data_IF_641810018132
#
_entry.id   IF_641810018132
#
_cell.length_a   1.000
_cell.length_b   1.000
_cell.length_c   1.000
_cell.angle_alpha   90.00
_cell.angle_beta   90.00
_cell.angle_gamma   90.00
#
_symmetry.space_group_name_H-M   'P 1'
#
loop_
_entity.id
_entity.type
_entity.pdbx_description
1 polymer ?
#
# COMPACT_ATOMS: atom_id res chain seq x y z
N UNK A 1 19.13 0.26 9.54
CA UNK A 1 17.55 -0.78 10.10
C UNK A 1 16.96 -0.73 8.32
N UNK A 2 16.61 -1.59 7.50
CA UNK A 2 15.86 -1.49 6.65
C UNK A 2 14.54 -1.10 6.87
N UNK A 3 14.01 -0.39 6.16
CA UNK A 3 12.19 -0.33 6.14
C UNK A 3 11.52 -1.55 5.45
N UNK A 4 10.71 -1.78 5.65
CA UNK A 4 9.66 -2.94 5.18
C UNK A 4 8.20 -2.21 5.24
N UNK A 5 7.50 -2.38 3.76
CA UNK A 5 6.25 -2.17 4.04
C UNK A 5 5.49 -3.72 4.21
N UNK A 6 4.49 -3.67 5.27
CA UNK A 6 3.57 -4.46 5.42
C UNK A 6 2.51 -4.44 4.95
N UNK A 7 1.46 -5.32 4.30
CA UNK A 7 0.13 -4.86 4.16
C UNK A 7 -0.14 -6.65 4.39
N UNK A 8 -1.61 -6.92 4.60
CA UNK A 8 -2.24 -7.54 5.66
C UNK A 8 -3.51 -7.69 5.29
N UNK A 9 -3.45 -9.24 4.76
CA UNK A 9 -5.10 -9.73 4.71
C UNK A 9 -5.64 -9.93 5.80
N UNK A 10 -6.53 -9.30 6.51
CA UNK A 10 -7.35 -9.56 7.51
C UNK A 10 -8.32 -11.17 7.08
N UNK A 11 -8.56 -11.46 5.87
CA UNK A 11 -9.68 -11.99 5.54
C UNK A 11 -9.12 -13.82 5.82
N UNK A 12 -7.26 -13.85 4.73
CA UNK A 12 -7.10 -14.82 4.51
C UNK A 12 -5.74 -14.78 5.14
N UNK A 13 -5.61 -14.22 6.33
CA UNK A 13 -4.39 -14.24 7.59
C UNK A 13 -3.25 -14.14 6.54
N UNK A 14 -2.86 -13.80 6.05
CA UNK A 14 -1.41 -13.82 5.22
C UNK A 14 -0.80 -11.95 5.34
N UNK A 15 0.60 -11.91 4.98
CA UNK A 15 1.09 -10.45 5.37
C UNK A 15 2.49 -10.65 4.10
N UNK A 16 1.98 -9.73 3.50
CA UNK A 16 3.08 -9.42 2.31
C UNK A 16 4.02 -8.58 2.98
N UNK A 17 5.01 -8.66 2.96
CA UNK A 17 6.41 -7.81 3.37
C UNK A 17 6.94 -7.61 2.00
N UNK A 18 7.20 -5.97 1.49
CA UNK A 18 7.86 -5.50 0.70
C UNK A 18 8.78 -4.49 1.39
N UNK A 19 10.32 -4.83 0.86
CA UNK A 19 11.41 -4.04 0.99
C UNK A 19 11.38 -3.16 0.27
N UNK A 20 11.23 -1.99 1.16
CA UNK A 20 11.17 -0.45 0.79
C UNK A 20 12.46 0.06 1.24
N UNK A 21 12.71 1.32 0.78
CA UNK A 21 13.63 2.41 1.14
C UNK A 21 13.02 3.67 1.49
N UNK A 22 13.57 4.52 2.49
CA UNK A 22 13.73 5.63 3.33
C UNK A 22 13.37 6.62 2.38
N UNK A 23 13.61 6.81 1.25
CA UNK A 23 13.69 7.92 -0.31
C UNK A 23 12.59 7.60 -0.67
N UNK A 24 12.17 5.99 -0.77
CA UNK A 24 11.17 5.89 -2.17
C UNK A 24 9.81 7.11 -1.76
N UNK A 25 9.63 7.19 -3.35
CA UNK A 25 8.67 8.52 -3.56
C UNK A 25 7.00 7.27 -3.11
N UNK A 26 5.72 8.30 -2.72
CA UNK A 26 4.87 8.01 -3.00
C UNK A 26 4.18 7.26 -4.38
N UNK A 27 5.09 7.52 -5.37
CA UNK A 27 4.41 7.09 -6.75
C UNK A 27 5.30 5.31 -7.08
N UNK A 28 6.10 5.19 -6.12
CA UNK A 28 6.72 3.68 -5.68
C UNK A 28 6.23 3.31 -4.79
N UNK A 29 5.75 3.46 -3.73
CA UNK A 29 4.76 3.05 -3.32
C UNK A 29 3.33 2.51 -3.91
N UNK A 30 2.56 3.67 -5.08
CA UNK A 30 1.65 3.27 -5.43
C UNK A 30 2.07 1.61 -6.70
N UNK A 31 3.07 2.06 -7.17
CA UNK A 31 3.31 0.72 -7.97
C UNK A 31 3.55 -0.37 -7.84
N UNK A 32 4.35 -0.55 -6.35
CA UNK A 32 4.16 -1.62 -5.27
C UNK A 32 2.64 -2.27 -4.87
N UNK A 33 1.89 -1.10 -5.13
CA UNK A 33 0.63 -1.78 -4.30
C UNK A 33 -0.50 -2.42 -5.71
N UNK A 34 0.11 -1.71 -6.74
CA UNK A 34 -0.60 -2.13 -8.25
C UNK A 34 -0.71 -3.45 -8.63
N UNK A 35 1.12 -3.79 -8.28
CA UNK A 35 1.42 -5.50 -8.56
C UNK A 35 1.03 -6.28 -7.49
N UNK A 36 0.41 -6.10 -6.21
CA UNK A 36 -0.22 -6.59 -4.71
C UNK A 36 -1.98 -6.81 -5.43
N UNK A 37 -2.46 -5.68 -6.36
CA UNK A 37 -3.86 -5.48 -6.08
C UNK A 37 -3.87 -6.38 -7.58
N UNK A 38 -3.36 -6.35 -8.71
CA UNK A 38 -3.23 -6.96 -9.82
C UNK A 38 -3.20 -8.52 -9.68
N UNK A 39 -2.82 -9.19 -7.85
CA UNK A 39 -2.29 -10.55 -7.51
C UNK A 39 -3.43 -10.82 -7.31
N UNK A 40 -4.30 -10.11 -6.25
CA UNK A 40 -5.20 -10.72 -5.24
C UNK A 40 -6.42 -9.56 -5.04
N UNK A 41 -6.77 -9.33 -5.89
CA UNK A 41 -8.13 -7.70 -6.37
C UNK A 41 -7.69 -6.87 -5.44
N UNK A 42 -8.53 -5.95 -5.54
CA UNK A 42 -8.40 -4.47 -4.90
C UNK A 42 -8.81 -5.18 -3.54
N UNK A 43 -8.50 -4.51 -2.16
CA UNK A 43 -9.09 -4.67 -0.90
C UNK A 43 -10.32 -3.79 -0.90
N UNK A 44 -11.20 -4.38 -0.03
CA UNK A 44 -12.45 -3.76 0.16
C UNK A 44 -12.56 -2.79 1.20
N UNK A 45 -11.08 -2.56 2.54
CA UNK A 45 -11.01 -1.58 3.28
C UNK A 45 -9.76 -1.64 3.52
N UNK A 46 -8.82 -0.53 3.68
CA UNK A 46 -7.77 -0.12 3.77
C UNK A 46 -7.64 0.69 5.40
N UNK A 47 -6.58 -0.27 6.26
CA UNK A 47 -6.54 0.55 7.49
C UNK A 47 -4.36 1.06 7.78
N UNK A 48 -4.37 2.41 7.28
CA UNK A 48 -2.76 2.72 7.65
C UNK A 48 -2.65 2.79 8.67
N UNK A 49 -1.42 2.89 9.32
CA UNK A 49 -0.89 3.56 10.27
C UNK A 49 -0.19 5.18 10.55
N UNK A 50 -1.37 5.81 9.06
CA UNK A 50 -1.19 7.00 9.46
C UNK A 50 -0.17 7.39 8.81
N UNK A 51 1.16 6.89 8.13
CA UNK A 51 2.51 7.79 7.42
C UNK A 51 2.03 8.43 6.53
N UNK A 52 3.04 9.43 6.46
CA UNK A 52 3.21 10.43 5.25
C UNK A 52 3.36 10.32 3.91
N UNK A 53 3.50 8.82 4.25
CA UNK A 53 3.12 8.83 2.48
C UNK A 53 1.45 7.88 2.27
N UNK A 54 0.56 7.65 3.31
CA UNK A 54 -0.65 7.23 3.22
C UNK A 54 -1.32 8.10 3.44
N UNK A 55 -1.38 9.44 4.13
CA UNK A 55 -1.58 10.34 4.32
C UNK A 55 -1.40 11.48 3.07
N UNK A 56 -0.99 11.43 2.06
CA UNK A 56 -0.93 12.02 1.19
C UNK A 56 -1.96 12.51 0.19
N UNK A 57 -2.05 13.30 -0.39
CA UNK A 57 -2.80 13.66 -1.66
C UNK A 57 -2.96 13.08 -2.74
N UNK A 58 -1.73 12.42 -3.07
CA UNK A 58 -1.92 11.15 -4.22
C UNK A 58 -2.03 9.98 -3.69
N UNK A 59 -1.84 9.93 -2.67
CA UNK A 59 -2.05 8.48 -1.78
C UNK A 59 -3.64 8.26 -1.96
N UNK A 60 -4.46 9.35 -1.12
CA UNK A 60 -5.95 9.95 -1.48
C UNK A 60 -6.67 9.64 -2.86
N UNK A 61 -6.13 10.15 -3.86
CA UNK A 61 -6.78 10.43 -5.16
C UNK A 61 -6.49 9.17 -5.80
N UNK A 62 -5.23 8.36 -5.51
CA UNK A 62 -4.68 7.09 -6.01
C UNK A 62 -6.03 6.19 -5.41
N UNK A 63 -6.31 6.20 -4.48
CA UNK A 63 -7.38 5.00 -3.84
C UNK A 63 -8.43 5.05 -4.82
N UNK A 64 -9.32 6.68 -4.44
CA UNK A 64 -10.37 7.23 -5.18
C UNK A 64 -10.30 6.82 -6.81
N UNK A 65 -9.47 6.53 -7.07
CA UNK A 65 -8.96 6.30 -9.11
C UNK A 65 -9.34 4.38 -8.85
N UNK A 66 -8.83 3.72 -7.48
CA UNK A 66 -8.91 2.37 -7.55
C UNK A 66 -10.54 1.80 -7.32
N UNK A 67 -11.41 3.07 -6.86
CA UNK A 67 -12.69 2.68 -6.28
C UNK A 67 -12.88 1.92 -4.82
N UNK A 68 -12.07 2.47 -4.20
CA UNK A 68 -11.38 1.96 -2.43
C UNK A 68 -11.68 3.17 -1.55
#
# INVERSE_FOLDING_TARGET
MTPFWAIVDRVAKFVHFLVVKTTDSMEDYAKLYINLIRLHGAPFSIISDRGPQFTSHLWNSFQIGLGT
#
